data_IF_780919829239
#
_entry.id   IF_780919829239
#
_cell.length_a   1.000
_cell.length_b   1.000
_cell.length_c   1.000
_cell.angle_alpha   90.00
_cell.angle_beta   90.00
_cell.angle_gamma   90.00
#
_symmetry.space_group_name_H-M   'P 1'
#
loop_
_entity.id
_entity.type
_entity.pdbx_description
1 polymer ?
#
# COMPACT_ATOMS: atom_id res chain seq x y z
N UNK A 1 21.44 7.25 -31.93
CA UNK A 1 21.38 7.93 -30.42
C UNK A 1 19.94 7.33 -30.12
N UNK A 2 19.71 6.00 -29.69
CA UNK A 2 18.31 6.14 -29.68
C UNK A 2 17.88 6.91 -28.14
N UNK A 3 17.17 8.02 -28.32
CA UNK A 3 16.19 8.54 -27.76
C UNK A 3 15.18 7.10 -26.56
N UNK A 4 15.88 7.26 -24.99
CA UNK A 4 15.15 6.85 -24.27
C UNK A 4 14.03 7.16 -24.10
N UNK A 5 12.42 6.20 -24.36
CA UNK A 5 11.25 7.19 -24.09
C UNK A 5 11.27 7.32 -22.71
N UNK A 6 11.00 8.70 -22.44
CA UNK A 6 10.57 9.33 -21.49
C UNK A 6 9.11 9.08 -21.26
N UNK A 7 9.06 8.43 -20.03
CA UNK A 7 7.97 8.25 -19.04
C UNK A 7 6.97 8.97 -19.12
N UNK A 8 5.78 8.77 -19.74
CA UNK A 8 4.59 10.38 -19.74
C UNK A 8 4.31 10.51 -18.47
N UNK A 9 3.69 11.50 -18.21
CA UNK A 9 3.56 12.15 -16.49
C UNK A 9 2.03 11.68 -16.29
N UNK A 10 1.53 11.25 -17.48
CA UNK A 10 0.02 10.28 -17.09
C UNK A 10 0.59 9.17 -16.04
N UNK A 11 1.03 8.51 -16.78
CA UNK A 11 2.05 6.90 -16.09
C UNK A 11 2.36 6.66 -14.87
N UNK A 12 3.53 8.03 -14.83
CA UNK A 12 4.01 8.39 -13.83
C UNK A 12 3.15 8.46 -12.75
N UNK A 13 2.19 9.74 -12.87
CA UNK A 13 0.68 9.91 -12.02
C UNK A 13 0.44 8.71 -11.84
N UNK A 14 -0.45 7.74 -12.45
CA UNK A 14 -0.64 6.44 -11.96
C UNK A 14 0.07 5.23 -11.50
N UNK A 15 1.13 4.99 -11.53
CA UNK A 15 2.41 4.08 -10.76
C UNK A 15 2.35 4.86 -9.37
N UNK A 16 2.14 6.20 -9.34
CA UNK A 16 2.51 6.88 -7.77
C UNK A 16 1.19 6.25 -7.08
N UNK A 17 0.02 6.89 -7.93
CA UNK A 17 -1.10 6.53 -7.00
C UNK A 17 -1.52 4.85 -6.88
N UNK A 18 -1.16 4.43 -7.68
CA UNK A 18 -1.22 3.17 -7.17
C UNK A 18 -0.25 2.26 -6.19
N UNK A 19 0.51 2.65 -6.01
CA UNK A 19 1.75 2.75 -4.83
C UNK A 19 0.88 3.01 -3.60
N UNK A 20 0.23 4.13 -3.62
CA UNK A 20 -0.36 4.84 -2.52
C UNK A 20 -1.59 4.10 -1.76
N UNK A 21 -2.49 3.88 -2.99
CA UNK A 21 -3.41 3.05 -2.99
C UNK A 21 -3.97 2.05 -2.51
N UNK A 22 -4.30 2.03 -0.87
CA UNK A 22 -4.51 0.55 -0.05
C UNK A 22 -5.75 0.56 0.38
N UNK A 23 -6.52 -0.60 0.09
CA UNK A 23 -7.76 -1.32 0.42
C UNK A 23 -7.60 -1.19 1.85
N UNK A 24 -6.88 -2.19 1.99
CA UNK A 24 -6.77 -2.45 3.87
C UNK A 24 -7.02 -1.47 4.74
N UNK A 25 -6.80 0.34 4.93
CA UNK A 25 -7.46 0.88 5.61
C UNK A 25 -9.06 0.80 5.45
N UNK A 26 -9.76 0.80 4.06
CA UNK A 26 -11.22 1.40 3.99
C UNK A 26 -12.05 0.76 4.87
N UNK A 27 -12.17 -0.72 5.71
CA UNK A 27 -13.04 -1.23 6.63
C UNK A 27 -13.01 -0.83 7.98
N UNK A 28 -11.73 -0.39 8.52
CA UNK A 28 -11.31 0.72 9.60
C UNK A 28 -11.84 2.00 9.66
N UNK A 29 -11.91 2.70 8.17
CA UNK A 29 -12.60 3.68 8.18
C UNK A 29 -13.78 3.98 7.87
N UNK A 30 -14.56 3.30 7.10
CA UNK A 30 -16.07 2.93 6.69
C UNK A 30 -16.66 3.27 8.40
N UNK A 31 -16.19 2.92 9.48
CA UNK A 31 -16.79 3.01 10.68
C UNK A 31 -16.89 4.81 11.61
N UNK A 32 -16.14 5.57 10.78
CA UNK A 32 -15.79 7.01 10.85
C UNK A 32 -17.21 7.33 10.01
N UNK A 33 -17.70 6.93 9.24
CA UNK A 33 -18.94 7.77 8.23
C UNK A 33 -18.65 9.05 7.64
N UNK A 34 -19.89 10.11 7.73
CA UNK A 34 -19.32 10.85 7.04
C UNK A 34 -17.78 11.73 7.50
N UNK A 35 -17.72 11.90 8.68
CA UNK A 35 -15.98 12.27 9.44
C UNK A 35 -14.88 11.99 8.21
N UNK A 36 -15.34 10.76 8.07
CA UNK A 36 -14.24 9.98 6.98
C UNK A 36 -13.48 11.06 6.00
N UNK A 37 -14.50 12.32 5.40
CA UNK A 37 -13.75 12.62 4.59
C UNK A 37 -12.94 13.72 5.20
N UNK A 38 -13.54 14.89 6.26
CA UNK A 38 -12.35 15.46 6.78
C UNK A 38 -11.00 15.00 7.16
N UNK A 39 -11.32 13.58 7.72
CA UNK A 39 -10.22 12.60 7.93
C UNK A 39 -8.79 12.27 6.85
N UNK A 40 -9.36 12.53 5.78
CA UNK A 40 -8.55 12.50 4.52
C UNK A 40 -8.74 14.01 3.67
N UNK A 41 -9.21 14.97 3.07
CA UNK A 41 -9.18 16.07 2.60
C UNK A 41 -8.29 17.02 3.59
N UNK A 42 -8.41 16.94 4.93
CA UNK A 42 -7.32 18.16 5.84
C UNK A 42 -6.40 17.31 5.75
N UNK A 43 -5.54 16.13 6.06
CA UNK A 43 -3.91 15.96 5.69
C UNK A 43 -3.85 15.80 4.09
N UNK A 44 -5.08 15.78 3.42
CA UNK A 44 -4.22 15.85 1.82
C UNK A 44 -4.08 16.72 1.36
N UNK A 45 -4.69 17.96 1.74
CA UNK A 45 -3.97 18.84 1.92
C UNK A 45 -2.94 20.04 2.21
N UNK A 46 -3.26 19.57 3.78
CA UNK A 46 -1.97 20.37 4.69
C UNK A 46 -0.61 19.89 4.68
N UNK A 47 -0.72 18.48 4.32
CA UNK A 47 0.70 17.70 4.54
C UNK A 47 1.06 17.09 3.56
N UNK A 48 -0.36 15.88 2.22
CA UNK A 48 0.15 15.52 1.26
C UNK A 48 0.69 16.43 0.35
N UNK A 49 -0.12 17.64 -0.33
CA UNK A 49 0.18 18.68 -1.26
C UNK A 49 1.45 19.28 -1.20
N UNK A 50 1.76 19.77 0.13
CA UNK A 50 2.96 20.69 0.53
C UNK A 50 4.18 19.52 0.32
N UNK A 51 4.55 18.17 0.92
CA UNK A 51 5.11 17.42 0.88
C UNK A 51 5.57 17.11 -0.92
N UNK A 52 4.33 16.53 -1.61
CA UNK A 52 4.85 16.51 -2.98
C UNK A 52 5.46 17.75 -3.74
N UNK A 53 5.05 18.75 -3.70
CA UNK A 53 5.31 19.96 -4.01
C UNK A 53 6.91 20.21 -3.57
N UNK A 54 7.57 19.63 -2.83
CA UNK A 54 8.57 20.10 -2.21
C UNK A 54 9.32 18.95 -2.45
N UNK A 55 9.21 17.35 -2.69
CA UNK A 55 9.53 16.55 -3.55
C UNK A 55 9.66 16.79 -4.60
N UNK A 56 8.85 17.22 -5.62
CA UNK A 56 9.27 17.50 -7.01
C UNK A 56 10.38 18.72 -7.18
N UNK A 57 10.31 19.66 -6.33
CA UNK A 57 11.35 21.08 -6.41
C UNK A 57 12.60 19.88 -5.95
N UNK A 58 12.89 19.19 -4.88
CA UNK A 58 13.91 18.69 -4.87
C UNK A 58 14.64 17.99 -5.70
N UNK A 59 13.44 16.84 -5.97
CA UNK A 59 13.86 15.68 -7.32
C UNK A 59 14.46 16.50 -8.71
N UNK A 60 13.28 17.77 -9.00
CA UNK A 60 14.24 18.39 -10.34
C UNK A 60 15.35 19.02 -10.07
N UNK A 61 15.81 19.51 -9.00
CA UNK A 61 16.94 20.58 -8.74
C UNK A 61 18.40 19.62 -8.53
N UNK A 62 17.96 18.15 -7.77
CA UNK A 62 19.18 17.17 -7.54
C UNK A 62 19.10 15.90 -7.92
N UNK A 63 19.92 15.08 -8.30
CA UNK A 63 19.94 14.01 -8.85
C UNK A 63 20.24 13.37 -7.73
N UNK A 64 19.17 12.46 -7.09
CA UNK A 64 19.25 11.28 -5.98
C UNK A 64 18.02 11.12 -5.34
N UNK A 65 18.07 10.50 -3.81
CA UNK A 65 16.68 10.52 -3.24
C UNK A 65 16.88 11.54 -2.25
N UNK A 66 16.03 11.38 -1.07
CA UNK A 66 15.52 11.98 0.38
C UNK A 66 17.12 11.90 0.89
N UNK A 67 18.05 11.12 0.89
CA UNK A 67 19.23 11.00 1.35
C UNK A 67 19.79 12.08 0.72
N UNK A 68 20.00 12.44 -0.51
CA UNK A 68 20.71 13.29 -1.07
C UNK A 68 20.52 14.94 -0.69
N UNK A 69 19.20 14.88 -0.63
CA UNK A 69 17.97 15.82 -0.50
C UNK A 69 18.55 16.68 0.89
N UNK A 70 18.41 15.78 1.69
CA UNK A 70 18.64 16.70 3.20
C UNK A 70 19.99 16.21 3.53
N UNK A 71 20.99 15.65 3.07
CA UNK A 71 22.39 15.68 2.96
C UNK A 71 22.95 17.25 2.48
N UNK A 72 22.59 17.59 1.48
CA UNK A 72 23.20 18.82 1.13
C UNK A 72 22.62 19.99 1.49
N UNK A 73 21.05 20.07 2.16
CA UNK A 73 20.79 20.66 3.05
C UNK A 73 21.16 21.15 4.53
N UNK A 74 21.27 19.75 5.10
CA UNK A 74 21.92 19.58 6.70
C UNK A 74 22.74 18.88 6.97
N UNK A 75 23.77 18.36 6.28
CA UNK A 75 24.75 17.60 6.92
C UNK A 75 24.80 16.08 6.59
N UNK A 76 25.67 15.12 6.44
CA UNK A 76 25.73 14.06 6.35
C UNK A 76 24.69 13.14 7.49
N UNK A 77 25.56 13.57 8.50
CA UNK A 77 24.44 12.85 9.61
C UNK A 77 23.08 13.18 10.02
N UNK A 78 22.41 14.64 9.23
CA UNK A 78 21.14 14.39 9.50
C UNK A 78 20.36 13.54 7.80
N UNK A 79 20.95 13.77 6.98
CA UNK A 79 20.84 12.86 5.95
C UNK A 79 21.20 11.59 6.33
N UNK A 80 22.20 10.88 6.55
CA UNK A 80 21.51 9.58 7.69
C UNK A 80 20.17 9.29 8.85
N UNK A 81 20.04 9.66 9.04
CA UNK A 81 19.04 9.69 9.93
C UNK A 81 17.79 9.91 9.42
N UNK A 82 17.61 10.52 7.81
CA UNK A 82 16.58 10.80 7.47
C UNK A 82 16.13 9.40 6.55
N UNK A 83 17.28 8.68 5.77
CA UNK A 83 17.01 7.09 5.20
C UNK A 83 17.07 6.41 6.32
N UNK A 84 17.71 6.59 7.30
CA UNK A 84 17.52 5.17 8.40
C UNK A 84 15.57 5.21 8.58
N UNK A 85 14.89 6.63 9.06
CA UNK A 85 13.75 6.63 8.99
C UNK A 85 12.79 6.09 8.22
N UNK A 86 12.83 6.68 6.84
CA UNK A 86 12.71 5.55 5.80
C UNK A 86 12.91 4.36 5.77
N UNK A 87 13.94 4.11 5.98
CA UNK A 87 14.29 2.10 6.15
C UNK A 87 13.29 1.83 7.37
N UNK A 88 13.13 2.08 8.67
CA UNK A 88 12.72 1.95 9.58
C UNK A 88 11.10 2.07 9.40
N UNK A 89 10.51 2.71 8.69
CA UNK A 89 8.90 2.55 8.32
C UNK A 89 8.90 1.52 7.59
N UNK A 90 9.63 0.79 6.58
CA UNK A 90 9.28 -0.09 6.03
C UNK A 90 9.55 -1.71 6.39
N UNK A 91 10.38 -1.49 7.08
CA UNK A 91 10.63 -2.53 8.63
C UNK A 91 9.54 -2.93 9.76
N UNK A 92 8.78 -1.17 9.99
CA UNK A 92 7.64 -2.21 10.80
C UNK A 92 5.99 -1.79 9.83
N UNK A 93 6.38 -1.45 8.94
CA UNK A 93 5.20 -1.55 7.39
C UNK A 93 4.77 -3.16 7.48
N UNK A 94 5.72 -3.80 6.79
CA UNK A 94 5.20 -5.44 6.69
C UNK A 94 5.44 -6.48 7.30
N UNK A 95 5.52 -6.35 8.92
CA UNK A 95 4.85 -6.74 9.24
C UNK A 95 3.11 -7.39 9.33
N UNK A 96 2.62 -5.94 9.59
CA UNK A 96 1.73 -5.53 9.76
C UNK A 96 0.88 -5.64 7.87
N UNK A 97 1.12 -5.84 7.58
CA UNK A 97 1.13 -6.19 5.89
C UNK A 97 0.58 -7.49 6.06
N UNK A 98 1.91 -8.51 6.22
CA UNK A 98 2.00 -10.01 6.27
C UNK A 98 0.49 -10.50 7.31
N UNK A 99 0.64 -9.64 8.23
CA UNK A 99 -1.03 -10.54 9.48
C UNK A 99 -2.15 -10.38 8.68
N UNK A 100 -2.37 -9.10 7.81
CA UNK A 100 -3.30 -8.67 6.93
C UNK A 100 -3.48 -9.95 5.83
N UNK A 101 -2.20 -10.25 5.54
CA UNK A 101 -2.50 -11.65 4.29
C UNK A 101 -2.79 -12.60 4.68
N UNK A 102 -2.41 -13.02 6.64
CA UNK A 102 -2.38 -14.15 7.68
C UNK A 102 -4.03 -14.30 7.66
N UNK A 103 -4.40 -13.05 8.51
CA UNK A 103 -6.26 -13.16 8.02
C UNK A 103 -7.16 -13.22 7.17
N UNK A 104 -6.59 -12.72 5.64
CA UNK A 104 -7.19 -13.09 4.92
C UNK A 104 -7.31 -14.43 4.41
N UNK A 105 -6.39 -15.10 4.31
CA UNK A 105 -6.02 -16.73 4.32
C UNK A 105 -6.39 -17.57 5.61
N UNK A 106 -6.92 -17.25 6.94
CA UNK A 106 -7.82 -17.64 7.46
C UNK A 106 -8.93 -17.49 7.43
N UNK A 107 -9.67 -16.52 7.09
CA UNK A 107 -10.97 -16.91 6.03
C UNK A 107 -11.48 -17.46 5.05
N UNK A 108 -10.49 -18.16 4.41
CA UNK A 108 -10.85 -18.88 3.63
C UNK A 108 -10.86 -20.49 4.21
N UNK A 109 -10.56 -20.73 4.91
CA UNK A 109 -10.30 -22.01 5.16
C UNK A 109 -10.63 -22.17 7.15
N UNK A 110 -10.72 -21.06 7.44
CA UNK A 110 -11.59 -21.13 9.18
C UNK A 110 -11.46 -19.71 9.86
N UNK A 111 -13.16 -19.43 9.83
CA UNK A 111 -12.76 -17.63 10.50
C UNK A 111 -12.30 -17.40 11.84
N UNK A 112 -12.61 -18.86 12.52
CA UNK A 112 -11.68 -19.02 14.39
C UNK A 112 -10.37 -18.87 13.84
N UNK A 113 -9.59 -19.12 13.13
CA UNK A 113 -8.30 -19.09 12.58
C UNK A 113 -7.26 -17.92 12.87
N UNK A 114 -8.21 -17.28 12.31
CA UNK A 114 -7.92 -15.46 12.46
C UNK A 114 -7.85 -14.77 13.55
N UNK A 115 -8.34 -15.62 14.68
CA UNK A 115 -7.83 -14.68 16.33
C UNK A 115 -6.93 -15.84 16.68
N UNK A 116 -6.24 -16.54 16.02
CA UNK A 116 -5.16 -17.44 16.73
C UNK A 116 -3.96 -16.64 16.78
N UNK A 117 -3.53 -16.32 17.64
CA UNK A 117 -1.48 -15.53 17.08
C UNK A 117 -1.27 -16.02 16.75
N UNK A 118 -0.92 -17.96 17.00
CA UNK A 118 0.03 -18.63 16.68
C UNK A 118 0.15 -18.94 15.13
N UNK A 119 -1.28 -19.23 14.84
CA UNK A 119 -1.41 -19.05 13.45
C UNK A 119 -0.81 -18.01 12.26
N UNK A 120 -1.18 -17.19 12.79
CA UNK A 120 -0.83 -15.81 12.27
C UNK A 120 0.64 -15.19 12.06
N UNK A 121 0.94 -16.01 13.52
CA UNK A 121 2.72 -15.89 13.29
C UNK A 121 3.41 -17.00 12.67
N UNK A 122 3.01 -17.97 12.56
CA UNK A 122 3.36 -19.21 11.74
C UNK A 122 3.58 -18.81 10.25
N UNK A 123 2.07 -18.44 10.02
CA UNK A 123 2.25 -17.73 8.73
C UNK A 123 2.96 -16.50 8.38
N UNK A 124 3.04 -15.83 9.02
CA UNK A 124 4.26 -14.10 8.58
C UNK A 124 5.22 -15.15 8.78
N UNK A 125 6.16 -16.17 9.40
CA UNK A 125 6.99 -16.98 9.58
C UNK A 125 7.62 -17.55 8.55
N UNK A 126 6.42 -18.14 7.72
CA UNK A 126 6.54 -19.02 6.40
C UNK A 126 6.43 -18.39 5.46
N UNK A 127 5.84 -17.17 4.91
CA UNK A 127 6.09 -16.77 3.93
C UNK A 127 7.10 -15.08 4.11
N UNK A 128 7.17 -15.18 4.76
CA UNK A 128 8.69 -14.04 5.04
C UNK A 128 9.71 -15.02 4.84
N UNK A 129 10.03 -15.77 5.26
CA UNK A 129 11.16 -16.62 4.90
C UNK A 129 11.15 -16.98 3.52
N UNK A 130 9.62 -17.65 3.01
CA UNK A 130 9.92 -17.92 1.75
C UNK A 130 10.26 -16.31 0.70
N UNK A 131 9.97 -15.08 1.03
CA UNK A 131 9.86 -14.35 0.38
C UNK A 131 11.59 -14.08 0.43
N UNK A 132 12.11 -13.87 1.56
CA UNK A 132 13.57 -13.84 2.04
C UNK A 132 14.25 -14.93 1.00
N UNK A 133 14.20 -16.31 0.27
CA UNK A 133 14.68 -17.14 -0.36
C UNK A 133 14.56 -16.89 -2.10
N UNK A 134 13.46 -16.16 -2.06
CA UNK A 134 12.74 -15.36 -3.74
C UNK A 134 14.08 -14.41 -3.45
N UNK A 135 13.68 -13.19 -2.83
CA UNK A 135 15.01 -12.01 -3.12
C UNK A 135 16.71 -13.04 -3.28
N UNK A 136 16.82 -13.54 -2.76
CA UNK A 136 18.15 -13.90 -2.60
C UNK A 136 18.40 -14.47 -3.87
N UNK A 137 17.40 -15.27 -5.06
CA UNK A 137 17.64 -15.68 -6.54
C UNK A 137 17.47 -14.96 -7.38
N UNK A 138 17.84 -13.26 -6.59
CA UNK A 138 18.24 -11.96 -7.53
C UNK A 138 16.61 -11.12 -8.26
N UNK A 139 16.97 -10.52 -8.71
CA UNK A 139 15.94 -9.65 -9.02
C UNK A 139 14.89 -9.31 -9.96
N UNK A 140 15.17 -10.64 -10.58
CA UNK A 140 14.37 -10.99 -12.10
C UNK A 140 13.52 -12.02 -11.64
N UNK A 141 13.55 -12.95 -10.34
CA UNK A 141 12.83 -14.34 -9.95
C UNK A 141 11.90 -12.95 -8.76
N UNK A 142 12.23 -12.03 -8.06
CA UNK A 142 11.25 -11.53 -7.35
C UNK A 142 10.49 -10.57 -8.22
N UNK A 143 10.96 -10.18 -9.42
CA UNK A 143 10.33 -9.17 -10.10
C UNK A 143 9.00 -9.81 -11.15
N UNK A 144 9.14 -11.46 -11.35
CA UNK A 144 8.34 -12.17 -12.21
C UNK A 144 7.39 -13.18 -10.67
N UNK A 145 7.90 -13.36 -9.41
CA UNK A 145 6.74 -13.28 -8.88
C UNK A 145 6.01 -12.57 -8.41
N UNK A 146 6.45 -11.10 -7.95
CA UNK A 146 5.40 -9.94 -7.71
C UNK A 146 4.40 -9.55 -8.65
N UNK A 147 5.14 -9.45 -9.44
CA UNK A 147 3.84 -9.06 -11.10
C UNK A 147 2.67 -10.38 -11.13
N UNK A 148 3.27 -11.60 -10.74
CA UNK A 148 1.69 -12.84 -11.07
C UNK A 148 1.35 -12.20 -9.63
N UNK A 149 2.23 -12.25 -8.80
CA UNK A 149 1.42 -11.87 -7.12
C UNK A 149 0.13 -10.81 -7.01
N UNK A 150 0.70 -9.83 -8.02
CA UNK A 150 -0.26 -8.72 -8.27
C UNK A 150 -1.51 -8.74 -8.64
N UNK A 151 -1.10 -9.65 -10.22
CA UNK A 151 -2.60 -9.67 -10.83
C UNK A 151 -2.93 -10.69 -10.29
N UNK A 152 -2.57 -11.97 -9.22
CA UNK A 152 -3.76 -12.53 -8.96
C UNK A 152 -3.95 -12.24 -7.70
N UNK A 153 -3.65 -11.63 -6.69
CA UNK A 153 -3.90 -11.19 -5.42
C UNK A 153 -4.57 -9.56 -5.51
N UNK A 154 -3.92 -8.55 -6.10
CA UNK A 154 -4.82 -6.89 -6.67
C UNK A 154 -5.55 -6.85 -7.62
N UNK A 155 -5.45 -7.75 -8.86
CA UNK A 155 -6.36 -7.38 -9.99
C UNK A 155 -7.65 -8.19 -9.81
N UNK A 156 -7.65 -9.33 -9.58
CA UNK A 156 -8.92 -10.17 -9.43
C UNK A 156 -9.54 -9.79 -8.82
N UNK A 157 -9.46 -9.83 -6.90
CA UNK A 157 -10.40 -8.88 -6.04
C UNK A 157 -10.72 -7.64 -6.26
N UNK A 158 -10.06 -6.63 -6.72
CA UNK A 158 -10.58 -5.56 -7.33
C UNK A 158 -11.61 -5.37 -8.31
N UNK A 159 -11.45 -5.97 -9.43
CA UNK A 159 -12.71 -6.79 -10.94
C UNK A 159 -13.57 -7.03 -9.63
N UNK A 160 -13.57 -8.44 -9.35
CA UNK A 160 -14.80 -8.58 -8.03
C UNK A 160 -15.82 -7.65 -7.34
N UNK A 161 -14.95 -7.02 -6.88
CA UNK A 161 -15.77 -5.76 -5.99
C UNK A 161 -16.35 -5.13 -6.60
N UNK A 162 -15.67 -4.32 -7.81
CA UNK A 162 -15.95 -3.65 -9.12
C UNK A 162 -17.61 -4.21 -9.44
N UNK A 163 -17.31 -5.36 -9.93
CA UNK A 163 -18.48 -6.49 -10.42
C UNK A 163 -19.51 -6.47 -9.13
N UNK A 164 -19.11 -6.78 -8.15
CA UNK A 164 -20.33 -6.94 -6.90
C UNK A 164 -21.26 -5.22 -6.84
N UNK A 165 -19.96 -3.85 -6.52
CA UNK A 165 -20.73 -2.91 -6.39
C UNK A 165 -21.72 -2.39 -7.72
N UNK A 166 -21.63 -2.90 -8.93
CA UNK A 166 -21.92 -2.61 -10.03
C UNK A 166 -23.58 -3.77 -9.59
N UNK A 167 -23.08 -4.37 -9.56
CA UNK A 167 -24.56 -5.18 -9.28
C UNK A 167 -25.59 -5.43 -8.35
N UNK A 168 -24.76 -4.87 -7.26
CA UNK A 168 -25.35 -3.98 -6.03
C UNK A 168 -26.14 -2.71 -6.50
N UNK A 169 -25.74 -1.57 -7.15
CA UNK A 169 -26.49 -0.56 -7.86
C UNK A 169 -27.88 -1.41 -8.73
N UNK A 170 -27.79 -2.44 -9.50
CA UNK A 170 -28.88 -2.36 -10.32
C UNK A 170 -29.55 -3.32 -9.70
N UNK A 171 -29.41 -3.78 -8.26
CA UNK A 171 -30.70 -4.57 -7.49
C UNK A 171 -31.24 -3.76 -6.23
N UNK A 172 -31.14 -2.09 -6.39
CA UNK A 172 -31.84 -1.17 -5.41
C UNK A 172 -31.32 -0.94 -4.15
N UNK A 173 -29.96 -1.07 -3.96
CA UNK A 173 -29.37 -0.68 -3.27
C UNK A 173 -30.34 -0.89 -1.12
N UNK A 174 -30.38 -1.88 -0.99
CA UNK A 174 -30.57 -1.84 0.52
C UNK A 174 -29.48 -2.22 1.40
N UNK A 175 -28.91 -1.08 1.90
CA UNK A 175 -27.70 -1.64 2.74
C UNK A 175 -28.31 -2.31 4.08
N UNK A 176 -27.93 -3.49 4.78
CA UNK A 176 -27.82 -3.66 5.76
C UNK A 176 -28.04 -3.23 7.10
N UNK A 177 -28.48 -1.89 7.40
CA UNK A 177 -28.35 -1.00 8.10
C UNK A 177 -29.89 -0.75 8.74
N UNK A 178 -30.74 -1.13 8.16
CA UNK A 178 -32.18 -0.77 8.39
C UNK A 178 -33.16 -2.08 9.42
N UNK A 179 -32.20 -3.11 9.79
CA UNK A 179 -32.90 -4.64 10.53
C UNK A 179 -32.36 -4.00 11.80
N UNK A 180 -32.03 -3.45 12.54
CA UNK A 180 -32.03 -2.60 13.97
C UNK A 180 -32.72 -1.82 14.67
N UNK A 181 -33.59 -1.47 14.01
CA UNK A 181 -34.75 -0.49 14.63
C UNK A 181 -36.04 -1.51 14.72
N UNK A 182 -36.34 -2.21 15.12
CA UNK A 182 -37.41 -2.49 15.38
C UNK A 182 -37.34 -3.76 16.81
#
# INVERSE_FOLDING_TARGET
MNGKKAISWTTMAILTATAVASVRGLPAMAVYGWGSIGLYIIPAILFMVPIALVAAELASGWKGGVFVWVKEAYGDRIGFSAIWQQWIQNVVWYPAQLAFFASALAYVFDPALANNGVFTGAVILVVYWLSTLIAFRGVEAFAAVGSKGFIAGTIIPAAGLVIFALLFMMKGGQSCNDSQQD
#
